data_IF_110116274968
#
_entry.id   IF_110116274968
#
_cell.length_a   1.000
_cell.length_b   1.000
_cell.length_c   1.000
_cell.angle_alpha   90.00
_cell.angle_beta   90.00
_cell.angle_gamma   90.00
#
_symmetry.space_group_name_H-M   'P 1'
#
loop_
_entity.id
_entity.type
_entity.pdbx_description
1 polymer ?
#
# COMPACT_ATOMS: atom_id res chain seq x y z
N UNK A 1 20.37 4.16 8.49
CA UNK A 1 19.80 2.64 8.31
C UNK A 1 20.03 1.59 9.14
N UNK A 2 19.91 1.04 10.12
CA UNK A 2 20.82 -0.36 10.61
C UNK A 2 21.14 -1.45 9.75
N UNK A 3 21.90 -1.63 8.74
CA UNK A 3 22.83 -2.89 8.09
C UNK A 3 21.70 -4.10 8.61
N UNK A 4 21.40 -4.35 9.75
CA UNK A 4 20.09 -5.74 9.81
C UNK A 4 19.01 -5.47 9.13
N UNK A 5 18.98 -4.67 8.54
CA UNK A 5 17.40 -4.19 7.69
C UNK A 5 17.62 -4.72 6.15
N UNK A 6 18.58 -4.95 5.80
CA UNK A 6 18.75 -5.47 4.47
C UNK A 6 19.43 -7.34 4.83
N UNK A 7 18.84 -7.53 5.67
CA UNK A 7 19.36 -9.38 6.02
C UNK A 7 18.00 -10.07 5.53
N UNK A 8 18.22 -10.98 4.69
CA UNK A 8 16.83 -11.78 4.44
C UNK A 8 17.11 -13.01 5.79
N UNK A 9 17.70 -12.99 6.56
CA UNK A 9 18.06 -14.20 7.34
C UNK A 9 16.90 -14.01 8.63
N UNK A 10 16.17 -12.46 8.95
CA UNK A 10 15.07 -12.14 9.85
C UNK A 10 14.53 -13.54 10.24
N UNK A 11 13.98 -14.13 11.12
CA UNK A 11 13.48 -14.60 11.87
C UNK A 11 12.01 -14.60 11.40
N UNK A 12 11.28 -15.00 10.92
CA UNK A 12 9.45 -14.95 10.48
C UNK A 12 8.66 -14.25 11.26
N UNK A 13 8.83 -14.28 12.71
CA UNK A 13 7.86 -13.95 14.17
C UNK A 13 8.20 -12.15 14.02
N UNK A 14 9.70 -11.79 13.17
CA UNK A 14 9.59 -10.20 13.18
C UNK A 14 8.56 -9.69 12.26
N UNK A 15 7.84 -10.23 11.31
CA UNK A 15 7.42 -9.70 10.15
C UNK A 15 5.69 -9.47 10.65
N UNK A 16 5.24 -8.58 9.81
CA UNK A 16 4.42 -8.25 10.19
C UNK A 16 3.72 -7.85 8.90
N UNK A 17 1.97 -7.89 8.74
CA UNK A 17 1.48 -7.72 7.55
C UNK A 17 0.27 -6.24 7.31
N UNK A 18 0.66 -5.53 6.62
CA UNK A 18 -0.86 -4.74 6.51
C UNK A 18 -0.95 -5.37 4.90
N UNK A 19 -2.21 -4.33 4.27
CA UNK A 19 -2.67 -3.71 2.99
C UNK A 19 -3.05 -2.50 2.90
N UNK A 20 -2.43 -2.22 1.92
CA UNK A 20 -2.36 -0.40 1.64
C UNK A 20 -3.17 -0.24 0.48
N UNK A 21 -3.79 0.91 0.20
CA UNK A 21 -4.57 1.05 -0.70
C UNK A 21 -4.10 2.92 -1.12
N UNK A 22 -3.18 2.61 -2.12
CA UNK A 22 -3.22 4.20 -2.58
C UNK A 22 -3.09 4.52 -4.01
N UNK A 23 -4.59 4.01 -4.60
CA UNK A 23 -4.65 4.61 -5.81
C UNK A 23 -4.54 2.86 -6.95
N UNK A 24 -3.88 3.27 -8.18
CA UNK A 24 -3.31 2.40 -9.14
C UNK A 24 -2.63 1.38 -8.39
N UNK A 25 -3.06 -0.15 -8.24
CA UNK A 25 -1.79 -1.18 -7.20
C UNK A 25 -0.76 -1.44 -8.29
N UNK A 26 -0.37 -1.03 -9.98
CA UNK A 26 0.68 -0.87 -10.16
C UNK A 26 1.78 0.02 -9.96
N UNK A 27 1.59 1.25 -9.20
CA UNK A 27 2.33 2.27 -9.30
C UNK A 27 2.77 2.18 -7.29
N UNK A 28 1.58 1.55 -6.42
CA UNK A 28 1.49 1.18 -4.89
C UNK A 28 2.54 0.35 -4.94
N UNK A 29 2.24 -1.05 -5.84
CA UNK A 29 3.42 -2.03 -5.10
C UNK A 29 4.84 -1.68 -5.77
N UNK A 30 4.80 -0.87 -6.88
CA UNK A 30 6.65 -1.09 -7.19
C UNK A 30 6.75 0.08 -6.39
N UNK A 31 6.59 1.07 -5.38
CA UNK A 31 6.99 2.27 -4.78
C UNK A 31 7.58 1.43 -3.77
N UNK A 32 6.41 0.45 -2.88
CA UNK A 32 6.61 -0.22 -1.53
C UNK A 32 7.64 -1.56 -1.99
N UNK A 33 8.10 -1.69 -2.89
CA UNK A 33 9.31 -2.84 -3.35
C UNK A 33 10.10 -1.94 -2.83
N UNK A 34 10.38 -0.87 -2.70
CA UNK A 34 11.87 0.03 -2.66
C UNK A 34 11.83 0.49 -1.31
N UNK A 35 11.02 0.27 -0.76
CA UNK A 35 10.60 0.74 0.90
C UNK A 35 11.53 -0.03 2.10
N UNK A 36 12.81 0.64 2.42
CA UNK A 36 13.15 -0.01 3.74
C UNK A 36 12.78 -0.39 4.56
N UNK A 37 12.71 -1.85 4.61
CA UNK A 37 12.37 -2.89 6.27
C UNK A 37 11.04 -3.66 5.32
N UNK A 38 10.71 -3.15 4.10
CA UNK A 38 9.31 -4.10 3.59
C UNK A 38 9.93 -5.29 2.86
N UNK A 39 9.65 -6.35 3.05
CA UNK A 39 10.19 -7.96 2.68
C UNK A 39 9.50 -8.32 1.41
N UNK A 40 8.37 -7.81 1.04
CA UNK A 40 7.62 -8.49 0.11
C UNK A 40 6.49 -8.13 -0.30
N UNK A 41 5.87 -7.87 -1.13
CA UNK A 41 4.60 -6.94 -2.06
C UNK A 41 3.87 -7.77 -2.63
N UNK A 42 2.43 -8.16 -2.63
CA UNK A 42 1.41 -8.80 -3.01
C UNK A 42 0.24 -7.83 -3.99
N UNK A 43 -0.03 -7.50 -5.21
CA UNK A 43 -1.09 -6.87 -5.18
C UNK A 43 -2.30 -7.62 -5.23
N UNK A 44 -3.21 -6.80 -4.98
CA UNK A 44 -4.59 -7.80 -4.31
C UNK A 44 -5.42 -6.66 -4.61
N UNK A 45 -6.55 -6.98 -3.97
CA UNK A 45 -7.83 -6.74 -3.51
C UNK A 45 -8.35 -6.82 -2.12
N UNK A 46 -9.22 -5.66 -1.81
CA UNK A 46 -8.58 -5.72 -0.16
C UNK A 46 -10.65 -5.14 0.17
N UNK A 47 -11.14 -5.78 0.96
CA UNK A 47 -12.60 -5.22 1.40
C UNK A 47 -13.85 -5.19 0.17
N UNK A 48 -13.76 -6.25 -0.82
CA UNK A 48 -14.56 -6.53 -1.76
C UNK A 48 -15.52 -7.68 -0.82
N UNK A 49 -16.81 -7.89 -1.48
CA UNK A 49 -17.77 -9.39 -1.02
C UNK A 49 -17.48 -10.44 -1.52
N UNK A 50 -16.94 -10.64 -2.44
CA UNK A 50 -16.26 -11.81 -3.23
C UNK A 50 -14.83 -12.12 -3.41
N UNK A 51 -14.71 -13.22 -3.67
CA UNK A 51 -13.69 -14.15 -3.53
C UNK A 51 -13.07 -14.52 -4.86
N UNK A 52 -13.88 -13.86 -5.72
CA UNK A 52 -13.46 -13.94 -7.38
C UNK A 52 -12.82 -12.59 -8.16
N UNK A 53 -11.98 -12.88 -9.25
CA UNK A 53 -11.11 -12.02 -10.16
C UNK A 53 -12.14 -11.87 -10.89
N UNK A 54 -13.26 -12.78 -10.96
CA UNK A 54 -14.31 -12.47 -12.36
C UNK A 54 -15.62 -12.47 -11.69
N UNK A 55 -16.48 -11.44 -12.54
CA UNK A 55 -17.92 -10.78 -12.31
C UNK A 55 -17.23 -9.48 -11.87
N UNK A 56 -19.00 -8.89 -12.14
CA UNK A 56 -19.03 -7.63 -11.22
C UNK A 56 -18.70 -6.85 -10.21
N UNK A 57 -17.93 -5.96 -10.42
CA UNK A 57 -17.42 -5.12 -9.02
C UNK A 57 -18.37 -5.25 -8.20
N UNK A 58 -17.00 -5.12 -6.86
CA UNK A 58 -17.61 -5.80 -5.52
C UNK A 58 -17.48 -4.78 -4.64
N UNK A 59 -17.01 -3.57 -4.64
CA UNK A 59 -16.52 -2.70 -4.00
C UNK A 59 -15.60 -2.62 -3.20
N UNK A 60 -14.55 -3.72 -3.52
CA UNK A 60 -12.89 -3.78 -3.41
C UNK A 60 -12.09 -2.86 -3.77
N UNK A 61 -11.39 -2.60 -2.71
CA UNK A 61 -9.77 -1.57 -2.75
C UNK A 61 -8.66 -2.01 -3.55
N UNK A 62 -8.48 -1.84 -4.45
CA UNK A 62 -7.06 -1.90 -5.21
C UNK A 62 -5.84 -1.79 -3.98
N UNK A 63 -5.30 -3.18 -3.83
CA UNK A 63 -4.32 -2.36 -2.52
C UNK A 63 -3.36 -3.33 -2.72
N UNK A 64 -2.01 -3.59 -1.98
CA UNK A 64 -0.81 -4.03 -2.02
C UNK A 64 -0.92 -4.73 -0.71
N UNK A 65 -0.49 -5.94 -0.67
CA UNK A 65 -0.24 -6.75 0.82
C UNK A 65 1.31 -6.12 0.94
N UNK A 66 1.70 -5.66 2.22
CA UNK A 66 3.06 -5.54 2.40
C UNK A 66 3.32 -6.48 3.50
N UNK A 67 4.21 -7.00 3.81
CA UNK A 67 4.93 -7.87 4.77
C UNK A 67 6.11 -7.11 4.77
N UNK A 68 6.38 -7.03 6.47
CA UNK A 68 7.55 -5.60 6.65
C UNK A 68 7.83 -6.57 7.87
N UNK A 69 9.24 -5.80 8.63
CA UNK A 69 10.10 -6.44 9.50
C UNK A 69 9.72 -5.46 10.32
N UNK A 70 8.98 -5.34 11.55
CA UNK A 70 8.76 -4.46 12.57
C UNK A 70 9.80 -4.23 13.35
N UNK A 71 11.13 -4.54 13.34
CA UNK A 71 12.34 -4.17 13.96
C UNK A 71 13.06 -2.61 12.64
N UNK A 72 12.53 -2.96 11.61
CA UNK A 72 13.36 -1.76 10.42
C UNK A 72 12.32 -0.96 10.25
N UNK A 73 11.05 -1.26 10.52
CA UNK A 73 10.47 -0.19 10.18
C UNK A 73 9.10 -0.31 10.86
N UNK A 74 7.90 0.68 10.74
CA UNK A 74 6.84 0.43 11.68
C UNK A 74 5.08 0.97 10.58
N UNK A 75 3.70 0.88 11.52
CA UNK A 75 3.09 0.85 10.51
C UNK A 75 3.14 2.51 10.33
N UNK A 76 3.48 3.63 11.65
CA UNK A 76 3.82 4.95 11.29
C UNK A 76 4.43 5.06 10.18
N UNK A 77 5.90 4.60 9.68
CA UNK A 77 6.48 4.92 8.38
C UNK A 77 6.27 4.75 7.20
N UNK A 78 5.05 2.93 7.17
CA UNK A 78 4.47 2.95 6.13
C UNK A 78 3.50 4.13 5.79
N UNK A 79 2.51 4.47 6.88
CA UNK A 79 2.01 5.68 6.42
C UNK A 79 2.27 6.73 5.66
N UNK A 80 3.75 7.10 6.52
CA UNK A 80 4.01 8.29 6.00
C UNK A 80 4.88 8.00 4.36
N UNK A 81 5.25 6.94 3.99
CA UNK A 81 5.25 6.41 2.89
C UNK A 81 4.26 6.80 1.77
N UNK A 82 3.34 6.22 2.09
CA UNK A 82 1.71 5.91 1.40
C UNK A 82 1.55 7.36 1.25
N UNK A 83 2.01 8.70 1.92
CA UNK A 83 1.59 10.29 2.16
C UNK A 83 2.43 10.47 1.00
N UNK A 84 3.36 9.93 0.37
CA UNK A 84 4.81 10.25 0.06
C UNK A 84 3.88 10.07 -1.80
N UNK A 85 3.22 9.38 -1.75
CA UNK A 85 2.37 9.00 -3.21
C UNK A 85 1.02 9.17 -3.47
N UNK A 86 0.36 9.53 -2.60
CA UNK A 86 -0.83 9.72 -2.45
C UNK A 86 -1.84 11.19 -2.16
N UNK A 87 -3.10 11.61 -3.05
CA UNK A 87 -3.59 13.22 -2.40
C UNK A 87 -4.42 12.73 -1.39
N UNK A 88 -3.88 12.79 -0.05
CA UNK A 88 -5.31 12.27 0.71
C UNK A 88 -6.35 13.06 1.27
N UNK A 89 -6.51 14.32 0.67
CA UNK A 89 -8.02 14.50 0.58
C UNK A 89 -8.57 14.57 -0.59
N UNK A 90 -8.16 13.34 -1.52
CA UNK A 90 -9.18 12.61 -2.67
C UNK A 90 -9.74 11.64 -2.35
N UNK A 91 -11.13 12.17 -2.79
CA UNK A 91 -11.41 10.56 -2.01
C UNK A 91 -12.33 9.88 -3.84
N UNK A 92 -11.95 8.58 -3.57
CA UNK A 92 -11.93 7.52 -4.85
C UNK A 92 -11.64 8.15 -6.12
N UNK A 93 -10.51 8.90 -5.62
CA UNK A 93 -9.39 9.24 -6.95
C UNK A 93 -8.10 9.45 -6.96
N UNK A 94 -7.17 9.03 -7.51
CA UNK A 94 -5.59 9.22 -7.75
C UNK A 94 -5.23 9.74 -8.72
N UNK A 95 -5.08 10.97 -9.06
CA UNK A 95 -5.01 11.48 -10.53
C UNK A 95 -6.01 11.26 -11.27
N UNK A 96 -5.26 10.41 -12.74
CA UNK A 96 -6.78 10.32 -13.51
C UNK A 96 -7.53 9.09 -13.43
N UNK A 97 -7.11 8.36 -12.24
CA UNK A 97 -7.78 6.78 -11.87
C UNK A 97 -9.22 7.38 -10.96
N UNK A 98 -9.97 7.08 -11.48
CA UNK A 98 -11.19 7.59 -11.08
C UNK A 98 -11.97 6.28 -10.62
N UNK A 99 -12.41 6.30 -9.18
CA UNK A 99 -13.38 5.08 -8.94
C UNK A 99 -13.59 4.57 -7.14
N UNK A 100 -14.13 3.92 -7.03
CA UNK A 100 -14.73 3.61 -5.45
C UNK A 100 -13.80 2.85 -4.97
N UNK A 101 -12.64 1.86 -6.32
CA UNK A 101 -11.62 0.71 -6.32
C UNK A 101 -10.08 1.21 -6.26
N UNK A 102 -10.02 2.89 -6.29
CA UNK A 102 -8.78 4.24 -5.96
C UNK A 102 -8.95 4.56 -5.15
N UNK A 103 -9.65 4.35 -4.33
CA UNK A 103 -9.96 4.51 -2.76
C UNK A 103 -8.76 4.00 -1.36
N UNK A 104 -7.76 5.25 -1.08
CA UNK A 104 -7.03 4.94 0.05
C UNK A 104 -7.64 4.52 1.44
N UNK A 105 -6.46 3.50 1.97
CA UNK A 105 -6.58 3.09 3.00
C UNK A 105 -5.15 2.31 3.25
N UNK A 106 -5.66 1.80 4.86
CA UNK A 106 -4.59 1.01 5.23
C UNK A 106 -5.80 0.31 6.01
N UNK A 107 -5.36 -1.38 5.57
CA UNK A 107 -6.57 -2.21 6.08
C UNK A 107 -5.68 -3.48 6.70
N UNK A 108 -5.72 -4.18 7.93
CA UNK A 108 -4.98 -4.86 8.92
C UNK A 108 -6.32 -5.78 9.68
N UNK A 109 -5.74 -7.04 9.70
CA UNK A 109 -6.39 -7.88 11.06
C UNK A 109 -5.72 -7.53 12.10
N UNK A 110 -4.52 -7.27 12.74
CA UNK A 110 -4.32 -6.36 13.62
C UNK A 110 -4.45 -5.46 14.25
N UNK A 111 -5.18 -5.04 15.18
CA UNK A 111 -5.97 -3.96 16.19
C UNK A 111 -5.06 -2.87 15.89
N UNK A 112 -3.76 -3.32 16.77
CA UNK A 112 -2.67 -2.44 17.02
C UNK A 112 -1.71 -1.83 15.77
N UNK A 113 -2.09 -2.21 14.78
CA UNK A 113 -1.64 -1.38 13.30
C UNK A 113 -2.61 -0.69 12.84
N UNK A 114 -4.15 -0.81 13.10
CA UNK A 114 -5.41 0.06 13.14
C UNK A 114 -5.24 1.56 14.27
N UNK A 115 -4.65 1.00 15.13
CA UNK A 115 -4.73 2.19 15.99
C UNK A 115 -3.26 2.72 15.38
N UNK A 116 -2.29 2.34 15.50
CA UNK A 116 -0.95 3.33 14.91
C UNK A 116 -1.16 4.15 14.02
N UNK A 117 -1.94 3.43 12.93
CA UNK A 117 -2.23 4.33 11.53
C UNK A 117 -3.22 5.76 12.10
N UNK A 118 -4.34 5.21 12.57
CA UNK A 118 -5.39 6.46 13.44
C UNK A 118 -4.48 7.57 14.02
N UNK A 119 -3.71 7.00 14.86
CA UNK A 119 -2.75 7.70 15.84
C UNK A 119 -1.79 9.12 14.76
N UNK A 120 -1.29 8.15 13.82
CA UNK A 120 -0.46 8.95 12.99
C UNK A 120 -1.44 9.90 12.02
N UNK A 121 -2.45 9.89 11.58
CA UNK A 121 -3.54 10.81 11.09
C UNK A 121 -4.38 11.60 12.16
N UNK A 122 -4.44 11.58 13.11
CA UNK A 122 -5.03 12.22 14.23
C UNK A 122 -3.61 12.88 14.52
N UNK A 123 -2.65 13.33 14.71
CA UNK A 123 -1.40 13.51 15.19
C UNK A 123 -1.25 15.49 13.84
N UNK A 124 -2.11 14.74 12.54
CA UNK A 124 -1.49 15.74 11.55
C UNK A 124 -2.47 16.64 11.57
N UNK A 125 -1.67 18.17 11.06
CA UNK A 125 -2.94 19.20 11.61
C UNK A 125 -4.19 19.11 10.65
N UNK A 126 -3.64 18.39 9.29
CA UNK A 126 -4.68 18.83 8.52
C UNK A 126 -5.85 17.27 8.27
N UNK A 127 -5.91 16.30 9.94
CA UNK A 127 -6.54 15.27 9.87
C UNK A 127 -8.16 15.46 9.49
N UNK A 128 -8.65 16.81 9.71
CA UNK A 128 -10.42 16.63 9.40
C UNK A 128 -10.56 16.81 7.73
N UNK A 129 -9.30 16.99 6.64
CA UNK A 129 -9.80 16.77 5.50
C UNK A 129 -9.22 14.99 4.91
N UNK A 130 -8.51 14.59 5.66
CA UNK A 130 -7.65 12.93 5.27
C UNK A 130 -9.10 12.49 5.16
N UNK A 131 -9.35 11.60 4.00
CA UNK A 131 -9.81 10.70 3.51
C UNK A 131 -9.88 9.45 3.23
N UNK A 132 -8.19 8.91 3.57
CA UNK A 132 -8.01 7.55 3.69
C UNK A 132 -8.30 6.70 4.98
N UNK A 133 -8.63 5.76 4.61
CA UNK A 133 -9.77 4.60 5.30
C UNK A 133 -8.15 4.04 6.64
N UNK A 134 -8.87 3.61 7.48
CA UNK A 134 -8.22 2.89 8.12
C UNK A 134 -9.33 2.20 9.03
N UNK A 135 -9.26 0.53 8.68
CA UNK A 135 -10.34 0.06 8.90
C UNK A 135 -10.04 -1.98 8.62
N UNK A 136 -10.68 -2.65 9.15
CA UNK A 136 -9.99 -3.91 9.43
C UNK A 136 -10.38 -4.45 8.26
N UNK A 137 -9.20 -5.40 7.84
CA UNK A 137 -9.50 -6.05 6.79
C UNK A 137 -10.58 -7.27 7.04
N UNK A 138 -11.63 -7.21 5.88
CA UNK A 138 -12.69 -8.05 5.75
C UNK A 138 -12.43 -9.22 4.83
N UNK A 139 -11.82 -8.44 3.90
CA UNK A 139 -11.25 -9.76 2.76
C UNK A 139 -10.34 -9.12 1.84
N UNK A 140 -9.56 -10.55 1.07
CA UNK A 140 -8.73 -10.06 0.72
C UNK A 140 -8.35 -10.86 -0.89
N UNK A 141 -8.09 -10.32 -1.63
CA UNK A 141 -8.29 -11.38 -2.70
C UNK A 141 -6.87 -10.57 -4.01
N UNK A 142 -6.04 -11.50 -4.41
CA UNK A 142 -4.52 -11.91 -4.79
C UNK A 142 -4.93 -11.17 -6.43
N UNK A 143 -4.74 -10.18 -6.53
CA UNK A 143 -4.71 -9.92 -8.17
C UNK A 143 -4.05 -11.01 -9.11
N UNK A 144 -4.70 -11.04 -10.65
CA UNK A 144 -3.88 -11.75 -11.10
C UNK A 144 -2.59 -11.90 -11.44
N UNK A 145 -1.65 -12.82 -11.91
CA UNK A 145 -0.45 -12.84 -12.17
C UNK A 145 0.33 -11.68 -12.99
N UNK A 146 -0.70 -11.37 -14.03
CA UNK A 146 -0.10 -10.04 -14.96
C UNK A 146 -0.15 -8.56 -14.37
N UNK A 147 -0.97 -8.63 -12.82
CA UNK A 147 -1.02 -7.43 -12.09
C UNK A 147 0.58 -7.59 -11.34
N UNK A 148 0.52 -8.72 -11.22
CA UNK A 148 1.95 -8.61 -10.06
C UNK A 148 3.24 -7.88 -10.30
N UNK A 149 3.91 -7.24 -9.92
CA UNK A 149 5.20 -6.48 -9.92
C UNK A 149 5.32 -5.74 -11.77
N UNK A 150 4.08 -5.20 -11.83
CA UNK A 150 4.08 -5.05 -13.39
C UNK A 150 4.74 -4.08 -13.97
N UNK A 151 5.23 -2.82 -12.93
CA UNK A 151 5.85 -1.87 -13.37
C UNK A 151 7.92 -2.36 -13.52
N UNK A 152 7.37 -3.66 -12.83
CA UNK A 152 9.00 -3.92 -13.09
C UNK A 152 9.14 -4.84 -14.24
N UNK A 153 8.48 -5.20 -14.93
CA UNK A 153 8.09 -5.98 -16.10
C UNK A 153 7.90 -5.29 -17.59
N UNK A 154 7.22 -4.33 -17.24
CA UNK A 154 6.77 -3.10 -18.10
C UNK A 154 7.02 -1.56 -18.00
N UNK A 155 8.49 -1.01 -17.43
CA UNK A 155 8.98 0.24 -16.37
C UNK A 155 7.77 1.38 -17.57
N UNK A 156 7.52 1.05 -19.47
CA UNK A 156 7.41 1.94 -20.15
C UNK A 156 5.60 2.38 -19.08
N UNK A 157 5.02 1.53 -18.62
CA UNK A 157 3.40 1.68 -18.29
C UNK A 157 3.29 2.67 -16.64
N UNK A 158 4.77 2.83 -16.22
CA UNK A 158 4.67 4.19 -15.44
C UNK A 158 4.03 5.02 -16.06
N UNK A 159 3.75 5.53 -17.13
CA UNK A 159 2.39 6.81 -17.57
C UNK A 159 1.98 6.72 -16.82
N UNK A 160 1.00 5.59 -16.90
CA UNK A 160 -0.45 5.19 -16.28
C UNK A 160 -0.51 5.52 -15.10
N UNK A 161 0.52 6.03 -14.58
CA UNK A 161 0.74 5.98 -12.78
C UNK A 161 0.67 7.53 -12.82
N UNK A 162 -0.37 7.63 -11.33
CA UNK A 162 -0.57 9.00 -10.48
C UNK A 162 0.81 9.16 -9.92
N UNK A 163 1.54 8.22 -9.94
CA UNK A 163 2.99 8.57 -8.93
C UNK A 163 4.20 9.12 -9.72
N UNK A 164 4.93 10.54 -9.72
CA UNK A 164 5.67 10.61 -10.36
C UNK A 164 6.87 9.81 -10.26
N UNK A 165 7.60 9.73 -11.53
CA UNK A 165 8.67 8.66 -12.10
C UNK A 165 10.16 8.88 -10.76
N UNK A 166 10.05 10.21 -10.18
CA UNK A 166 11.59 10.39 -9.46
C UNK A 166 10.94 10.01 -8.42
N UNK A 167 9.28 9.89 -7.70
CA UNK A 167 9.21 9.47 -6.49
C UNK A 167 9.15 8.01 -6.34
N UNK A 168 8.51 7.21 -7.45
CA UNK A 168 8.40 5.61 -7.75
C UNK A 168 9.78 5.18 -7.45
N UNK A 169 11.34 5.75 -7.95
CA UNK A 169 12.28 5.19 -7.44
C UNK A 169 13.04 6.08 -6.63
N UNK A 170 12.55 6.45 -5.62
CA UNK A 170 12.96 7.47 -4.60
C UNK A 170 14.07 6.25 -3.50
N UNK A 171 13.39 5.37 -3.33
CA UNK A 171 14.41 4.39 -2.36
C UNK A 171 15.16 3.40 -3.17
N UNK A 172 15.12 3.34 -4.39
CA UNK A 172 15.73 2.10 -5.45
C UNK A 172 17.26 2.14 -5.29
N UNK A 173 17.73 2.98 -5.42
CA UNK A 173 19.20 3.23 -5.01
C UNK A 173 19.63 3.48 -3.56
N UNK A 174 19.37 3.36 -2.74
CA UNK A 174 19.19 3.45 -1.27
C UNK A 174 19.75 2.43 -0.59
#
# INVERSE_FOLDING_TARGET
MDANCTSKKRKVKSMETVYIAGGCLWGVQHFFDTVPGVRTTEAGRANGTTNTLDGPYDGYAECVKVVFDEKCTSVTELMEHLFEIIDPYSLNKQGVDVGKKYRTGLYSTNPRHLEEARAFIDSRKDRDKIVVEVLPLTNYVRSAEEHQHHLERYPEDCSYCHIPDEVLNKYRNQ
#
